data_IF_271272967982
#
_entry.id   IF_271272967982
#
_cell.length_a   1.000
_cell.length_b   1.000
_cell.length_c   1.000
_cell.angle_alpha   90.00
_cell.angle_beta   90.00
_cell.angle_gamma   90.00
#
_symmetry.space_group_name_H-M   'P 1'
#
loop_
_entity.id
_entity.type
_entity.pdbx_description
1 polymer ?
#
# COMPACT_ATOMS: atom_id res chain seq x y z
N UNK A 1 -28.97 24.86 19.47
CA UNK A 1 -27.93 25.51 19.05
C UNK A 1 -27.96 26.77 19.73
N UNK A 2 -26.91 26.66 20.84
CA UNK A 2 -26.68 26.74 22.32
C UNK A 2 -26.45 28.72 22.46
N UNK A 3 -25.14 28.97 21.48
CA UNK A 3 -24.98 30.38 21.49
C UNK A 3 -24.76 30.97 20.33
N UNK A 4 -25.78 31.77 19.69
CA UNK A 4 -25.95 32.51 18.14
C UNK A 4 -26.16 33.90 18.90
N UNK A 5 -24.99 34.84 18.77
CA UNK A 5 -25.06 36.40 18.82
C UNK A 5 -24.61 36.71 19.93
N UNK A 6 -24.06 36.42 20.89
CA UNK A 6 -22.97 36.51 22.02
C UNK A 6 -21.55 37.36 21.75
N UNK A 7 -21.40 38.52 22.22
CA UNK A 7 -20.38 39.42 22.08
C UNK A 7 -19.88 39.26 23.57
N UNK A 8 -18.41 39.67 24.31
CA UNK A 8 -17.95 39.52 25.64
C UNK A 8 -17.98 38.94 26.51
N UNK A 9 -17.99 37.24 26.61
CA UNK A 9 -18.57 36.89 27.76
C UNK A 9 -16.72 36.37 28.36
N UNK A 10 -16.51 36.45 29.79
CA UNK A 10 -15.38 35.77 30.12
C UNK A 10 -15.90 34.67 31.53
N UNK A 11 -15.26 33.29 31.07
CA UNK A 11 -14.96 32.79 31.95
C UNK A 11 -13.87 32.57 32.60
N UNK A 12 -14.38 32.83 33.72
CA UNK A 12 -13.30 32.67 34.91
C UNK A 12 -14.06 31.75 35.82
N UNK A 13 -12.80 30.67 36.36
CA UNK A 13 -13.21 29.23 36.80
C UNK A 13 -13.31 27.98 35.98
N UNK A 14 -12.68 27.27 35.77
CA UNK A 14 -12.63 26.19 35.11
C UNK A 14 -11.00 25.47 34.94
N UNK A 15 -11.32 24.22 35.29
CA UNK A 15 -9.99 23.54 35.34
C UNK A 15 -10.34 23.11 33.51
N UNK A 16 -9.59 23.88 32.71
CA UNK A 16 -9.45 23.63 31.21
C UNK A 16 -7.83 22.42 31.06
N UNK A 17 -8.73 21.16 31.24
CA UNK A 17 -8.44 20.17 30.73
C UNK A 17 -7.98 20.27 28.91
N UNK A 18 -7.02 20.88 28.72
CA UNK A 18 -6.47 20.63 27.20
C UNK A 18 -6.14 19.09 27.21
N UNK A 19 -7.02 18.50 26.97
CA UNK A 19 -7.06 16.99 25.91
C UNK A 19 -6.53 17.44 24.66
N UNK A 20 -5.17 17.63 24.67
CA UNK A 20 -4.33 17.73 23.31
C UNK A 20 -4.45 16.56 23.43
N UNK A 21 -5.52 15.87 22.55
CA UNK A 21 -5.58 14.32 21.58
C UNK A 21 -4.41 14.05 21.43
N UNK A 22 -3.39 13.19 21.88
CA UNK A 22 -2.19 13.10 20.82
C UNK A 22 -2.64 12.98 19.67
N UNK A 23 -3.10 13.75 18.57
CA UNK A 23 -3.20 13.02 16.91
C UNK A 23 -1.86 12.80 16.84
N UNK A 24 -1.07 11.94 16.94
CA UNK A 24 0.24 11.08 16.56
C UNK A 24 1.01 12.07 15.78
N UNK A 25 1.88 12.71 16.74
CA UNK A 25 2.86 13.61 16.15
C UNK A 25 4.13 12.92 15.49
N UNK A 26 3.72 11.70 16.16
CA UNK A 26 5.06 10.77 15.82
C UNK A 26 4.79 9.91 14.27
N UNK A 27 3.43 10.43 13.83
CA UNK A 27 3.27 9.41 12.47
C UNK A 27 3.11 10.18 11.10
N UNK A 28 3.49 11.48 11.56
CA UNK A 28 3.13 12.71 9.97
C UNK A 28 3.46 11.96 8.29
N UNK A 29 4.50 11.01 8.40
CA UNK A 29 4.61 10.53 7.10
C UNK A 29 4.13 9.60 6.51
N UNK A 30 3.84 8.83 7.24
CA UNK A 30 2.80 7.80 7.57
C UNK A 30 1.16 8.75 7.10
N UNK A 31 0.76 9.25 7.50
CA UNK A 31 -0.29 10.44 7.28
C UNK A 31 -0.13 10.68 5.96
N UNK A 32 0.70 11.81 5.31
CA UNK A 32 1.18 12.01 3.62
C UNK A 32 0.90 10.54 3.24
N UNK A 33 1.24 9.31 3.59
CA UNK A 33 1.57 8.05 2.77
C UNK A 33 0.20 7.92 2.61
N UNK A 34 -0.71 7.85 3.21
CA UNK A 34 -2.10 7.54 3.59
C UNK A 34 -3.52 8.69 2.50
N UNK A 35 -3.02 9.49 2.18
CA UNK A 35 -3.19 10.68 1.29
C UNK A 35 -2.86 10.43 -0.12
N UNK A 36 -1.41 9.73 -0.35
CA UNK A 36 -0.96 9.62 -1.65
C UNK A 36 -1.26 8.27 -2.05
N UNK A 37 -1.49 7.42 -1.63
CA UNK A 37 -1.97 5.67 -1.40
C UNK A 37 -3.29 5.93 -2.46
N UNK A 38 -3.09 4.59 -2.71
CA UNK A 38 -4.60 3.81 -3.45
C UNK A 38 -4.84 2.80 -2.61
N UNK A 39 -6.24 3.03 -1.98
CA UNK A 39 -6.71 1.89 -1.02
C UNK A 39 -7.41 1.04 -1.46
N UNK A 40 -8.15 1.34 -2.85
CA UNK A 40 -8.75 0.00 -3.60
C UNK A 40 -8.11 -0.61 -4.61
N UNK A 41 -6.45 -0.41 -4.14
CA UNK A 41 -5.46 -1.33 -5.16
C UNK A 41 -5.16 -2.57 -5.08
N UNK A 42 -5.03 -2.92 -3.33
CA UNK A 42 -4.33 -4.09 -3.07
C UNK A 42 -5.45 -5.03 -3.29
N UNK A 43 -4.51 -6.37 -2.68
CA UNK A 43 -5.56 -7.75 -3.90
C UNK A 43 -6.75 -7.92 -2.58
N UNK A 44 -6.56 -7.33 -1.44
CA UNK A 44 -7.92 -7.71 -0.80
C UNK A 44 -8.67 -6.50 -0.30
N UNK A 45 -8.66 -5.62 -1.05
CA UNK A 45 -9.57 -4.43 -1.39
C UNK A 45 -10.79 -4.49 -1.68
N UNK A 46 -11.87 -3.95 -0.95
CA UNK A 46 -13.43 -4.14 -1.18
C UNK A 46 -13.51 -3.91 -2.70
N UNK A 47 -12.57 -2.66 -3.15
CA UNK A 47 -13.46 -2.27 -4.28
C UNK A 47 -13.00 -3.32 -5.13
N UNK A 48 -12.64 -4.04 -5.40
CA UNK A 48 -12.24 -5.38 -5.48
C UNK A 48 -13.23 -6.57 -5.68
N UNK A 49 -14.14 -6.57 -4.68
CA UNK A 49 -14.58 -7.74 -4.35
C UNK A 49 -15.97 -8.50 -5.46
N UNK A 50 -16.41 -9.34 -5.89
CA UNK A 50 -15.58 -10.77 -5.72
C UNK A 50 -14.29 -10.14 -6.81
N UNK A 51 -13.09 -10.77 -5.89
CA UNK A 51 -11.76 -10.66 -7.05
C UNK A 51 -11.88 -11.70 -7.86
N UNK A 52 -10.83 -11.21 -8.93
CA UNK A 52 -11.15 -12.30 -10.05
C UNK A 52 -10.04 -13.45 -9.48
N UNK A 53 -10.34 -14.50 -9.68
CA UNK A 53 -9.86 -15.81 -8.61
C UNK A 53 -9.95 -16.86 -10.15
N UNK A 54 -8.54 -17.72 -10.20
CA UNK A 54 -8.35 -19.40 -10.31
C UNK A 54 -10.14 -20.09 -9.84
N UNK A 55 -10.47 -20.36 -10.16
CA UNK A 55 -11.04 -21.96 -10.17
C UNK A 55 -10.89 -22.76 -9.55
N UNK A 56 -10.66 -23.41 -8.22
CA UNK A 56 -10.36 -24.67 -7.82
C UNK A 56 -9.74 -25.66 -8.71
N UNK A 57 -8.56 -26.13 -8.25
CA UNK A 57 -7.41 -27.45 -9.45
C UNK A 57 -7.34 -26.77 -10.53
N UNK A 58 -7.43 -25.16 -10.42
CA UNK A 58 -6.91 -25.36 -12.23
C UNK A 58 -5.56 -24.40 -11.91
N UNK A 59 -4.68 -24.27 -13.44
CA UNK A 59 -3.79 -23.10 -13.51
C UNK A 59 -2.47 -23.44 -12.25
N UNK A 60 -2.67 -24.65 -11.72
CA UNK A 60 -1.42 -25.19 -10.17
C UNK A 60 0.07 -24.96 -11.02
N UNK A 61 -0.05 -25.75 -12.07
CA UNK A 61 1.53 -25.67 -12.56
C UNK A 61 1.79 -24.19 -12.37
N UNK A 62 0.99 -23.36 -13.08
CA UNK A 62 2.02 -21.94 -13.33
C UNK A 62 2.06 -20.78 -11.57
N UNK A 63 0.99 -20.97 -11.15
CA UNK A 63 0.93 -20.96 -9.82
C UNK A 63 2.56 -21.95 -8.80
N UNK A 64 2.20 -22.58 -9.24
CA UNK A 64 3.58 -23.82 -8.70
C UNK A 64 4.77 -22.81 -9.15
N UNK A 65 5.02 -22.41 -10.14
CA UNK A 65 6.17 -22.02 -10.35
C UNK A 65 6.40 -20.27 -10.24
N UNK A 66 5.14 -19.46 -9.91
CA UNK A 66 5.10 -18.55 -8.98
C UNK A 66 5.39 -18.68 -7.72
N UNK A 67 5.32 -19.45 -7.31
CA UNK A 67 5.27 -19.82 -5.81
C UNK A 67 7.00 -20.23 -6.31
N UNK A 68 7.71 -21.16 -6.39
CA UNK A 68 9.04 -21.28 -6.74
C UNK A 68 10.08 -20.46 -7.21
N UNK A 69 9.19 -19.32 -7.91
CA UNK A 69 10.34 -17.84 -8.35
C UNK A 69 9.87 -17.26 -7.14
N UNK A 70 8.94 -17.22 -6.36
CA UNK A 70 9.38 -15.94 -5.22
C UNK A 70 9.67 -16.92 -3.66
N UNK A 71 10.44 -17.48 -3.86
CA UNK A 71 11.02 -18.33 -2.71
C UNK A 71 12.14 -18.93 -3.36
N UNK A 72 12.60 -18.67 -4.58
CA UNK A 72 13.95 -18.65 -4.99
C UNK A 72 15.09 -18.31 -4.23
N UNK A 73 16.00 -18.65 -3.49
CA UNK A 73 17.33 -17.68 -2.60
C UNK A 73 18.64 -17.32 -3.30
N UNK A 74 18.55 -16.29 -3.43
CA UNK A 74 20.28 -15.68 -3.87
C UNK A 74 21.05 -16.50 -3.92
N UNK A 75 21.16 -17.36 -5.79
CA UNK A 75 22.21 -18.05 -6.18
C UNK A 75 22.03 -18.74 -7.01
N UNK A 76 20.39 -18.89 -7.23
CA UNK A 76 19.67 -19.22 -8.52
C UNK A 76 18.72 -18.50 -9.50
N UNK A 77 19.13 -18.34 -10.73
CA UNK A 77 18.25 -17.58 -11.28
C UNK A 77 17.93 -15.58 -10.74
N UNK A 78 18.83 -15.08 -10.64
CA UNK A 78 18.38 -13.69 -9.97
C UNK A 78 17.49 -12.66 -10.71
N UNK A 79 16.51 -13.06 -11.18
CA UNK A 79 15.25 -12.38 -11.72
C UNK A 79 14.22 -11.99 -10.42
N UNK A 80 14.38 -10.61 -10.54
CA UNK A 80 13.53 -9.88 -9.13
C UNK A 80 12.15 -9.70 -9.86
N UNK A 81 12.01 -9.71 -11.26
CA UNK A 81 10.94 -9.26 -11.83
C UNK A 81 10.48 -10.44 -12.64
N UNK A 82 9.21 -11.21 -12.47
CA UNK A 82 8.56 -11.94 -13.12
C UNK A 82 7.52 -11.44 -14.38
N UNK A 83 7.49 -11.97 -15.44
CA UNK A 83 6.89 -11.29 -16.88
C UNK A 83 5.43 -12.63 -16.86
N UNK A 84 4.15 -12.45 -16.61
CA UNK A 84 3.54 -13.50 -16.81
C UNK A 84 2.54 -12.87 -18.41
N UNK A 85 2.70 -14.22 -19.36
CA UNK A 85 2.53 -13.56 -20.49
C UNK A 85 1.08 -14.94 -20.75
N UNK A 86 0.54 -14.57 -21.99
CA UNK A 86 -0.47 -15.74 -22.31
C UNK A 86 -1.48 -14.73 -23.21
N UNK A 87 -2.40 -15.02 -24.16
CA UNK A 87 -3.45 -14.55 -24.65
C UNK A 87 -4.48 -13.70 -24.20
N UNK A 88 -5.02 -13.15 -24.30
CA UNK A 88 -6.03 -12.31 -24.04
C UNK A 88 -7.53 -13.59 -23.46
N UNK A 89 -8.09 -13.20 -22.48
CA UNK A 89 -9.19 -13.82 -21.59
C UNK A 89 -8.69 -15.35 -20.84
N UNK A 90 -6.79 -15.56 -21.20
CA UNK A 90 -6.27 -16.57 -20.16
C UNK A 90 -6.35 -16.85 -18.78
N UNK A 91 -6.91 -15.55 -18.13
CA UNK A 91 -7.34 -15.48 -16.79
C UNK A 91 -5.55 -14.63 -15.92
N UNK A 92 -4.90 -14.19 -16.74
CA UNK A 92 -3.80 -13.30 -16.53
C UNK A 92 -3.89 -13.07 -14.97
N UNK A 93 -4.92 -12.17 -14.73
CA UNK A 93 -5.23 -11.20 -13.69
C UNK A 93 -5.76 -12.05 -12.69
N UNK A 94 -6.75 -13.50 -12.75
CA UNK A 94 -7.35 -14.36 -11.81
C UNK A 94 -6.06 -14.85 -11.10
N UNK A 95 -4.87 -15.48 -11.80
CA UNK A 95 -3.51 -16.05 -11.53
C UNK A 95 -2.79 -15.21 -10.50
N UNK A 96 -3.01 -13.92 -11.28
CA UNK A 96 -2.30 -12.80 -10.10
C UNK A 96 -2.26 -12.55 -8.98
N UNK A 97 -4.13 -12.45 -8.83
CA UNK A 97 -4.90 -12.55 -7.73
C UNK A 97 -4.67 -13.73 -6.72
N UNK A 98 -5.11 -14.71 -7.30
CA UNK A 98 -4.91 -16.28 -6.57
C UNK A 98 -3.25 -15.88 -6.07
N UNK A 99 -2.20 -16.16 -6.45
CA UNK A 99 -1.16 -16.06 -6.21
C UNK A 99 -0.87 -15.00 -5.24
N UNK A 100 -0.98 -13.79 -5.35
CA UNK A 100 -1.06 -12.50 -3.97
C UNK A 100 -1.74 -13.27 -2.59
N UNK A 101 -2.87 -13.61 -2.98
CA UNK A 101 -3.58 -14.63 -2.22
C UNK A 101 -3.06 -15.18 -1.23
N UNK A 102 -2.40 -16.10 -1.83
CA UNK A 102 -1.88 -17.37 -1.93
C UNK A 102 0.17 -16.73 -0.78
N UNK A 103 0.35 -15.66 -1.11
CA UNK A 103 1.41 -14.92 -0.90
C UNK A 103 1.19 -14.23 0.48
N UNK A 104 0.06 -13.69 0.52
CA UNK A 104 -1.19 -12.94 1.70
C UNK A 104 -0.94 -14.27 3.09
N UNK A 105 -1.49 -15.35 2.75
CA UNK A 105 -1.59 -16.86 3.61
C UNK A 105 -0.65 -16.64 4.15
N UNK A 106 0.81 -17.28 2.93
CA UNK A 106 1.69 -17.50 3.86
C UNK A 106 2.82 -16.75 4.42
N UNK A 107 2.02 -15.15 4.50
CA UNK A 107 2.66 -14.19 5.60
C UNK A 107 4.01 -13.18 4.69
N UNK A 108 3.87 -13.78 3.34
CA UNK A 108 5.23 -13.68 2.13
C UNK A 108 4.36 -12.55 1.32
N UNK A 109 3.60 -12.06 1.43
CA UNK A 109 3.22 -10.97 1.10
C UNK A 109 3.53 -9.22 1.79
N UNK A 110 4.51 -8.80 0.99
CA UNK A 110 4.69 -6.92 1.73
C UNK A 110 3.78 -5.99 1.03
N UNK A 111 3.03 -6.43 -0.36
CA UNK A 111 2.39 -5.10 -0.71
C UNK A 111 1.78 -5.59 -1.95
N UNK A 112 1.08 -5.08 -2.54
CA UNK A 112 0.18 -5.49 -4.15
C UNK A 112 -0.45 -4.16 -4.07
N UNK A 113 -0.56 -4.04 -6.04
CA UNK A 113 -1.29 -3.20 -6.82
C UNK A 113 -1.79 -3.96 -7.71
N UNK A 114 -3.18 -3.80 -8.18
CA UNK A 114 -3.68 -4.23 -8.99
C UNK A 114 -4.33 -2.75 -10.02
N UNK A 115 -3.88 -2.52 -10.72
CA UNK A 115 -3.81 -1.34 -12.48
C UNK A 115 -5.33 -1.95 -12.79
N UNK A 116 -6.18 -0.99 -12.82
CA UNK A 116 -7.73 -1.13 -13.53
C UNK A 116 -7.93 0.57 -14.01
N UNK A 117 -8.30 0.24 -15.69
CA UNK A 117 -8.56 1.68 -16.45
C UNK A 117 -9.20 2.42 -15.98
N UNK A 118 -10.42 1.54 -15.30
CA UNK A 118 -11.71 2.14 -15.18
C UNK A 118 -12.04 2.97 -13.85
N UNK A 119 -11.11 3.03 -13.25
CA UNK A 119 -10.94 3.13 -11.75
C UNK A 119 -9.43 4.37 -12.06
N UNK A 120 -9.98 5.59 -11.35
CA UNK A 120 -9.10 6.70 -11.40
C UNK A 120 -7.94 6.71 -10.06
N UNK A 121 -7.88 5.93 -9.37
CA UNK A 121 -7.03 5.45 -7.93
C UNK A 121 -5.87 4.50 -8.46
N UNK A 122 -6.49 3.31 -9.63
CA UNK A 122 -5.64 2.29 -9.91
C UNK A 122 -5.40 2.51 -11.43
N UNK A 123 -6.01 3.32 -12.31
CA UNK A 123 -4.82 3.81 -13.56
C UNK A 123 -3.85 4.81 -13.06
N UNK A 124 -3.81 5.38 -11.91
CA UNK A 124 -2.61 6.25 -12.25
C UNK A 124 -1.46 5.73 -11.29
N UNK A 125 -0.86 5.81 -11.80
CA UNK A 125 0.72 4.69 -11.88
C UNK A 125 1.75 5.72 -10.65
N UNK A 126 1.34 7.25 -10.17
CA UNK A 126 1.80 7.76 -8.99
C UNK A 126 1.38 7.52 -7.93
N UNK A 127 0.61 6.63 -7.93
CA UNK A 127 0.13 6.39 -6.48
C UNK A 127 0.65 4.73 -5.98
N UNK A 128 1.18 4.27 -7.18
CA UNK A 128 2.09 2.62 -6.94
C UNK A 128 3.11 2.44 -5.80
N UNK A 129 3.97 3.67 -5.83
CA UNK A 129 5.12 3.26 -5.00
C UNK A 129 4.52 3.65 -3.74
N UNK A 130 3.82 4.98 -3.25
CA UNK A 130 3.02 5.58 -2.06
C UNK A 130 2.38 4.54 -1.56
N UNK A 131 1.36 3.71 -2.18
CA UNK A 131 0.56 2.27 -1.98
C UNK A 131 1.66 1.03 -1.37
N UNK A 132 2.54 0.78 -2.15
CA UNK A 132 3.40 -0.12 -1.78
C UNK A 132 4.05 0.00 -0.27
N UNK A 133 5.14 1.26 -0.43
CA UNK A 133 5.50 1.43 1.19
C UNK A 133 4.74 1.61 2.26
N UNK A 134 3.36 2.33 2.25
CA UNK A 134 2.52 2.36 3.08
C UNK A 134 1.89 0.81 3.63
N UNK A 135 2.12 -0.23 2.74
CA UNK A 135 1.59 -1.70 2.87
C UNK A 135 2.67 -2.43 3.40
N UNK A 136 4.06 -1.85 3.38
CA UNK A 136 5.33 -2.58 3.83
C UNK A 136 5.33 -1.75 5.07
N UNK A 137 4.98 -0.51 5.48
CA UNK A 137 5.12 -0.15 6.59
C UNK A 137 3.89 -0.98 7.42
N UNK A 138 2.94 -0.83 7.01
CA UNK A 138 2.06 -2.22 7.88
C UNK A 138 2.44 -3.18 8.38
N UNK A 139 3.04 -4.26 7.39
CA UNK A 139 3.08 -5.39 7.45
C UNK A 139 4.87 -6.17 8.10
N UNK A 140 5.62 -4.55 7.84
CA UNK A 140 6.84 -5.03 8.06
C UNK A 140 7.25 -4.01 9.29
N UNK A 141 6.90 -4.63 10.63
CA UNK A 141 7.20 -3.29 11.87
C UNK A 141 8.18 -1.90 11.27
N UNK A 142 9.36 -3.17 11.02
CA UNK A 142 10.95 -2.73 11.00
C UNK A 142 11.01 -1.84 10.59
N UNK A 143 9.82 -1.46 9.17
CA UNK A 143 10.23 -0.58 8.38
C UNK A 143 9.07 0.77 8.75
N UNK A 144 8.19 0.00 9.65
CA UNK A 144 7.47 1.43 9.75
C UNK A 144 7.89 3.12 9.94
N UNK A 145 8.88 2.69 11.16
CA UNK A 145 9.66 3.77 11.77
C UNK A 145 10.47 4.38 10.37
N UNK A 146 11.07 3.67 9.77
CA UNK A 146 12.08 3.94 8.55
C UNK A 146 11.30 4.82 7.30
N UNK A 147 10.34 4.33 7.35
CA UNK A 147 9.11 4.58 6.56
C UNK A 147 9.03 5.92 6.43
N UNK A 148 8.02 5.78 7.78
CA UNK A 148 7.90 7.49 8.58
C UNK A 148 8.75 8.84 8.75
N UNK A 149 9.73 8.21 9.07
CA UNK A 149 11.09 9.39 8.77
C UNK A 149 11.05 9.67 7.51
N UNK A 150 11.53 8.61 6.86
CA UNK A 150 11.79 9.44 5.07
C UNK A 150 10.92 10.31 4.97
N UNK A 151 10.15 9.79 4.66
CA UNK A 151 8.57 10.44 4.22
C UNK A 151 8.11 12.09 5.08
N UNK A 152 8.61 11.97 6.41
CA UNK A 152 8.62 13.31 7.88
C UNK A 152 9.92 14.28 6.96
N UNK A 153 11.14 13.84 6.42
CA UNK A 153 12.49 14.53 6.12
C UNK A 153 11.88 15.12 4.83
N UNK A 154 11.44 14.32 3.47
CA UNK A 154 10.65 14.58 2.34
C UNK A 154 9.65 14.33 2.14
N UNK A 155 8.41 15.19 2.24
CA UNK A 155 6.87 15.04 2.23
C UNK A 155 6.63 15.00 0.64
N UNK A 156 7.40 15.55 -0.10
CA UNK A 156 7.06 15.72 -1.40
C UNK A 156 7.31 13.92 -2.18
N UNK A 157 8.00 13.19 -1.75
CA UNK A 157 8.88 11.98 -1.98
C UNK A 157 7.76 11.34 -2.64
N UNK A 158 6.42 10.80 -2.50
CA UNK A 158 5.39 10.55 -3.13
C UNK A 158 4.68 11.07 -3.94
N UNK A 159 5.38 12.21 -4.66
CA UNK A 159 4.84 13.31 -5.68
C UNK A 159 5.96 13.30 -7.01
N UNK A 160 7.11 12.76 -6.71
CA UNK A 160 8.45 12.98 -7.13
C UNK A 160 8.20 12.11 -8.40
N UNK A 161 9.10 12.07 -9.58
CA UNK A 161 8.52 11.25 -10.53
C UNK A 161 8.41 9.80 -10.36
N UNK A 162 7.88 8.86 -11.41
CA UNK A 162 7.76 7.56 -10.68
C UNK A 162 9.03 6.87 -10.53
N UNK A 163 10.42 7.09 -11.13
CA UNK A 163 11.61 6.83 -10.85
C UNK A 163 12.15 6.95 -9.50
N UNK A 164 12.30 8.65 -9.65
CA UNK A 164 12.36 8.96 -7.79
C UNK A 164 11.57 8.10 -7.15
N UNK A 165 10.29 8.36 -6.95
CA UNK A 165 9.48 7.66 -5.91
C UNK A 165 10.02 6.15 -5.70
N UNK A 166 10.18 5.06 -6.89
CA UNK A 166 11.20 4.12 -6.14
C UNK A 166 11.88 4.24 -5.41
N UNK A 167 13.01 5.14 -5.87
CA UNK A 167 14.70 5.13 -5.21
C UNK A 167 14.10 5.70 -3.57
N UNK A 168 13.65 6.40 -3.14
CA UNK A 168 12.88 7.24 -2.33
C UNK A 168 12.30 6.69 -1.42
N UNK A 169 11.27 5.65 -1.80
CA UNK A 169 10.08 5.17 -1.14
C UNK A 169 10.82 3.20 -1.00
N UNK A 170 11.19 3.14 -2.01
CA UNK A 170 11.31 1.61 -1.77
C UNK A 170 13.07 1.15 -2.26
N UNK A 171 13.72 1.59 -2.56
CA UNK A 171 15.14 1.16 -2.46
C UNK A 171 16.03 1.98 -1.58
N UNK A 172 15.89 3.22 -1.17
CA UNK A 172 16.73 4.19 -0.43
C UNK A 172 16.42 4.59 1.51
N UNK A 173 14.93 4.13 1.58
CA UNK A 173 14.61 4.52 2.94
C UNK A 173 15.75 3.84 3.97
N UNK A 174 16.11 2.80 3.70
CA UNK A 174 16.57 1.84 4.46
C UNK A 174 18.36 2.22 4.90
#
# INVERSE_FOLDING_TARGET
SMFKGSRNFAISGGTFNNAYRDVNIYEEGLSILQRCASTSASYNAEARYPPPRCHPETRKAVLHDLECWANSTAGSDNSKILWLYGPAGAGKSAIAQTFAQTCAKNENLIGSFFFWRSDSSRNNPERLFATLALQMAVVVPQLRAIINAAIAHNPLAPKLSIEDQCDSLIIQPW
#
